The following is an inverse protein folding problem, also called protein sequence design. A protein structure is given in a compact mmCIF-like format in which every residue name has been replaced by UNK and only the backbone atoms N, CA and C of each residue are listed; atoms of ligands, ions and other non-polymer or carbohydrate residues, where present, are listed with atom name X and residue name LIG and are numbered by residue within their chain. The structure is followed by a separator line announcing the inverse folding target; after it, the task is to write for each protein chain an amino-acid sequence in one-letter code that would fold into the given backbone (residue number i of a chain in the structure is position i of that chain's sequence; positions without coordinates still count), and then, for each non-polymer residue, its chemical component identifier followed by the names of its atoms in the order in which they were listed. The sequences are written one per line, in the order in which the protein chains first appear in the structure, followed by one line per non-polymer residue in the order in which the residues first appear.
data_IF_671237374524
#
_entry.id   IF_671237374524
#
_cell.length_a   1.000
_cell.length_b   1.000
_cell.length_c   1.000
_cell.angle_alpha   90.00
_cell.angle_beta   90.00
_cell.angle_gamma   90.00
#
_symmetry.space_group_name_H-M   'P 1'
#
loop_
_entity.id
_entity.type
_entity.pdbx_description
1 polymer ?
#
# COMPACT_ATOMS: atom_id res chain seq x y z
N UNK A 1 9.97 -5.46 23.49
CA UNK A 1 10.11 -6.82 22.37
C UNK A 1 10.27 -5.36 21.18
N UNK A 2 11.41 -5.98 19.64
CA UNK A 2 11.09 -5.14 18.68
C UNK A 2 10.42 -5.44 17.92
N UNK A 3 9.42 -3.96 17.17
CA UNK A 3 8.69 -4.09 16.73
C UNK A 3 9.11 -4.46 14.78
N UNK A 4 8.31 -4.88 14.39
CA UNK A 4 8.18 -5.40 12.80
C UNK A 4 8.21 -4.29 12.05
N UNK A 5 9.46 -4.09 11.13
CA UNK A 5 10.19 -3.28 10.61
C UNK A 5 9.23 -3.45 8.96
N UNK A 6 8.91 -2.09 8.73
CA UNK A 6 7.91 -1.57 7.64
C UNK A 6 8.68 -0.93 6.63
N UNK A 7 8.78 -1.60 5.56
CA UNK A 7 9.04 -0.37 4.30
C UNK A 7 7.71 -0.38 3.37
N UNK A 8 7.52 0.62 3.26
CA UNK A 8 6.80 1.62 2.10
C UNK A 8 7.11 1.71 1.02
N UNK A 9 6.48 1.46 -0.06
CA UNK A 9 6.53 1.67 -1.73
C UNK A 9 5.30 2.90 -1.86
N UNK A 10 6.12 4.16 -2.27
CA UNK A 10 4.73 4.96 -2.73
C UNK A 10 5.12 5.66 -4.25
N UNK A 11 4.71 6.71 -4.87
CA UNK A 11 4.95 7.27 -5.95
C UNK A 11 4.24 8.23 -6.40
N UNK A 12 3.15 8.71 -5.13
CA UNK A 12 2.44 10.42 -4.81
C UNK A 12 2.65 10.75 -3.39
N UNK A 13 1.29 11.27 -3.14
CA UNK A 13 1.49 11.92 -2.26
C UNK A 13 1.37 11.79 -0.87
N UNK A 14 1.44 10.00 -0.48
CA UNK A 14 1.59 9.37 0.57
C UNK A 14 0.26 9.54 1.66
N UNK A 15 -0.77 9.95 1.48
CA UNK A 15 -1.84 9.66 2.27
C UNK A 15 -1.70 8.63 3.39
N UNK A 16 -1.73 7.51 2.28
CA UNK A 16 -2.10 6.29 3.13
C UNK A 16 -0.49 6.14 4.15
N UNK A 17 0.73 6.42 3.48
CA UNK A 17 1.90 6.41 4.71
C UNK A 17 1.26 7.24 5.89
N UNK A 18 0.68 8.52 5.64
CA UNK A 18 0.73 9.14 6.49
C UNK A 18 -0.41 8.70 7.73
N UNK A 19 -1.74 7.78 6.86
CA UNK A 19 -2.18 7.43 7.90
C UNK A 19 -1.79 6.11 8.98
N UNK A 20 -0.31 5.14 8.16
CA UNK A 20 0.10 4.22 8.78
C UNK A 20 1.29 5.09 9.88
N UNK A 21 1.47 6.51 9.83
CA UNK A 21 2.64 7.25 10.37
C UNK A 21 1.77 7.45 11.56
N UNK A 22 0.71 7.83 11.41
CA UNK A 22 -0.12 8.49 12.98
C UNK A 22 -0.86 7.10 13.62
N UNK A 23 -0.62 5.94 12.96
CA UNK A 23 -1.27 4.91 13.43
C UNK A 23 -0.15 3.70 14.51
N UNK A 24 1.01 3.74 13.62
CA UNK A 24 1.72 3.05 14.58
C UNK A 24 2.69 3.63 15.57
N UNK A 25 1.62 3.82 16.38
CA UNK A 25 2.80 4.78 17.48
C UNK A 25 3.80 3.66 18.05
N UNK A 26 5.23 4.14 18.73
CA UNK A 26 6.04 3.39 19.39
C UNK A 26 5.84 2.38 20.52
N UNK A 27 3.92 2.30 20.71
CA UNK A 27 3.62 0.84 21.63
C UNK A 27 2.85 -0.55 20.59
N UNK A 28 2.85 0.15 19.32
CA UNK A 28 2.06 -0.35 18.16
C UNK A 28 3.56 -2.04 17.85
N UNK A 29 3.01 -2.86 16.91
CA UNK A 29 3.65 -4.17 16.95
C UNK A 29 4.41 -3.88 15.94
N UNK A 30 4.34 -2.57 15.15
CA UNK A 30 5.30 -2.33 13.82
C UNK A 30 5.59 -0.83 13.63
N UNK A 31 6.78 -0.53 12.81
CA UNK A 31 7.26 1.20 12.94
C UNK A 31 7.69 1.03 11.29
N UNK A 32 7.12 1.90 10.72
CA UNK A 32 7.87 2.47 9.57
C UNK A 32 9.33 2.69 9.44
N UNK A 33 9.89 2.15 8.57
CA UNK A 33 11.41 2.47 8.91
C UNK A 33 12.10 2.83 7.93
N UNK A 34 11.36 2.97 6.68
CA UNK A 34 12.13 3.62 5.31
C UNK A 34 10.09 3.95 4.46
N UNK A 35 10.69 4.64 3.71
CA UNK A 35 9.90 4.83 2.47
C UNK A 35 10.99 5.03 0.75
N UNK A 36 10.36 4.31 0.53
CA UNK A 36 10.90 4.44 -1.16
C UNK A 36 9.80 4.64 -2.21
N UNK A 37 10.25 5.43 -3.03
CA UNK A 37 9.74 5.70 -4.31
C UNK A 37 10.34 5.90 -5.17
N UNK A 38 9.41 5.20 -6.31
CA UNK A 38 9.44 5.58 -7.92
C UNK A 38 9.87 6.59 -8.61
N UNK A 39 9.80 7.57 -7.36
CA UNK A 39 9.62 8.93 -8.19
C UNK A 39 10.56 10.18 -7.12
N UNK A 40 11.18 10.76 -7.37
CA UNK A 40 12.23 11.82 -6.82
C UNK A 40 11.17 12.48 -5.97
N UNK A 41 10.01 13.36 -6.80
CA UNK A 41 8.93 14.28 -6.67
C UNK A 41 8.17 13.98 -5.52
N UNK A 42 8.27 12.45 -5.32
CA UNK A 42 6.63 11.93 -4.42
C UNK A 42 7.08 12.73 -3.15
N UNK A 43 5.64 13.36 -2.81
CA UNK A 43 5.20 13.78 -1.50
C UNK A 43 5.05 13.07 -0.41
N UNK A 44 5.31 11.30 -0.68
CA UNK A 44 5.77 10.19 0.29
C UNK A 44 6.50 10.65 0.75
N UNK A 45 7.64 11.04 0.35
CA UNK A 45 9.11 10.93 0.64
C UNK A 45 9.52 12.33 1.62
N UNK A 46 8.81 13.57 1.18
CA UNK A 46 8.79 14.57 2.17
C UNK A 46 7.95 14.22 3.80
N UNK A 47 6.87 13.24 3.63
CA UNK A 47 6.61 12.91 4.57
C UNK A 47 7.52 11.99 6.02
N UNK A 48 7.66 11.33 4.75
CA UNK A 48 9.16 10.60 5.81
C UNK A 48 10.02 11.38 6.41
N UNK A 49 10.84 12.09 5.59
CA UNK A 49 11.68 13.14 6.36
C UNK A 49 11.09 13.60 7.41
N UNK A 50 9.67 14.45 7.54
CA UNK A 50 9.58 15.30 8.52
C UNK A 50 9.08 14.27 9.54
N UNK A 51 8.75 12.89 9.27
CA UNK A 51 8.44 12.06 10.51
C UNK A 51 9.93 10.93 11.17
N UNK A 52 10.90 11.60 10.40
CA UNK A 52 12.39 11.24 10.87
C UNK A 52 12.78 9.50 10.21
N UNK A 53 11.80 9.35 9.40
CA UNK A 53 11.69 8.05 8.73
C UNK A 53 12.83 7.86 7.23
N UNK A 54 13.43 7.30 7.19
CA UNK A 54 14.62 6.62 6.06
C UNK A 54 13.77 7.34 4.61
N UNK A 55 14.44 7.96 3.63
CA UNK A 55 13.21 8.53 2.47
C UNK A 55 14.10 8.42 1.12
N UNK A 56 14.11 6.98 0.48
CA UNK A 56 14.64 6.72 -0.80
C UNK A 56 14.36 6.68 -2.02
N UNK A 57 14.70 7.67 -3.04
CA UNK A 57 13.99 7.67 -4.60
C UNK A 57 14.70 6.60 -5.03
N UNK A 58 14.08 5.64 -5.94
CA UNK A 58 14.97 5.06 -6.87
C UNK A 58 14.74 5.74 -8.14
N UNK A 59 16.73 5.08 -8.79
CA UNK A 59 17.06 5.72 -10.12
C UNK A 59 16.28 4.87 -10.94
N UNK A 60 16.02 4.08 -10.88
CA UNK A 60 15.34 2.58 -12.04
C UNK A 60 14.61 1.43 -11.19
N UNK A 61 13.51 1.99 -10.66
CA UNK A 61 12.01 0.85 -10.15
C UNK A 61 11.98 -0.10 -10.79
N UNK A 62 12.34 -0.60 -12.08
CA UNK A 62 12.72 -2.10 -12.48
C UNK A 62 14.13 -2.88 -12.17
N UNK A 63 14.55 -1.60 -11.46
CA UNK A 63 15.95 -2.92 -11.37
C UNK A 63 15.74 -2.96 -9.72
N UNK A 64 15.72 -4.34 -9.99
CA UNK A 64 15.26 -5.92 -8.64
C UNK A 64 16.69 -5.98 -7.72
N UNK A 65 17.94 -5.22 -7.77
CA UNK A 65 19.10 -4.94 -7.02
C UNK A 65 18.80 -3.81 -6.38
N UNK A 66 19.00 -2.95 -6.95
CA UNK A 66 18.58 -1.83 -6.20
C UNK A 66 16.94 -1.72 -5.32
N UNK A 67 16.09 -1.84 -5.56
CA UNK A 67 14.84 -2.15 -4.94
C UNK A 67 14.71 -2.89 -3.69
N UNK A 68 15.92 -4.27 -3.52
CA UNK A 68 16.10 -4.64 -2.92
C UNK A 68 17.31 -4.24 -2.23
N UNK A 69 18.03 -3.35 -1.97
CA UNK A 69 18.65 -2.66 -1.45
C UNK A 69 18.23 -1.75 -0.51
N UNK A 70 17.33 -0.60 -1.32
CA UNK A 70 16.16 0.17 -1.07
C UNK A 70 15.82 -0.94 0.58
N UNK A 71 15.05 -2.12 0.05
CA UNK A 71 13.97 -1.99 0.77
C UNK A 71 15.03 -3.15 2.09
N UNK A 72 16.34 -3.44 2.08
CA UNK A 72 17.26 -3.78 3.15
C UNK A 72 17.11 -4.89 4.05
N UNK A 73 16.80 -4.49 5.42
CA UNK A 73 16.09 -5.90 6.40
C UNK A 73 14.98 -5.39 6.72
N UNK A 74 13.54 -5.04 5.69
CA UNK A 74 12.30 -4.77 5.86
C UNK A 74 11.89 -6.64 6.81
N UNK A 75 10.99 -6.56 7.18
CA UNK A 75 10.46 -7.34 7.76
C UNK A 75 8.62 -7.73 7.11
N UNK A 76 8.10 -6.70 6.70
CA UNK A 76 7.09 -6.31 5.98
C UNK A 76 7.07 -5.15 4.89
N UNK A 77 6.79 -5.19 3.53
CA UNK A 77 6.24 -4.55 2.10
C UNK A 77 4.73 -4.29 2.08
N UNK A 78 4.91 -2.76 2.71
CA UNK A 78 3.52 -2.15 1.75
C UNK A 78 3.15 -1.15 0.50
N UNK A 79 2.64 -1.94 -0.70
CA UNK A 79 2.69 -0.63 -1.64
C UNK A 79 1.59 -0.01 -1.29
N UNK A 80 2.15 1.25 -0.87
CA UNK A 80 0.65 2.60 -0.77
C UNK A 80 0.69 3.25 -2.09
N UNK A 81 -0.09 3.42 -2.85
CA UNK A 81 -0.12 4.00 -4.22
C UNK A 81 1.23 3.88 -4.65
N UNK A 82 1.67 3.09 -4.80
CA UNK A 82 3.12 2.57 -5.89
C UNK A 82 2.92 1.97 -7.03
N UNK A 83 2.82 2.66 -8.40
CA UNK A 83 2.28 2.58 -9.59
C UNK A 83 3.24 1.70 -10.76
N UNK A 84 4.34 1.14 -10.15
CA UNK A 84 5.11 0.11 -11.05
C UNK A 84 4.97 -1.05 -10.55
N UNK A 85 5.14 -2.23 -11.45
CA UNK A 85 5.13 -3.36 -11.20
C UNK A 85 6.33 -3.46 -10.41
N UNK A 86 6.16 -4.78 -8.77
CA UNK A 86 7.12 -5.10 -8.38
C UNK A 86 7.99 -6.24 -9.52
N UNK A 87 9.35 -6.27 -9.45
CA UNK A 87 10.04 -7.16 -10.18
C UNK A 87 9.64 -8.56 -9.64
N UNK A 88 9.58 -9.46 -10.26
CA UNK A 88 9.59 -10.74 -9.90
C UNK A 88 10.25 -11.74 -8.47
N UNK A 89 11.73 -11.31 -8.82
CA UNK A 89 12.92 -11.33 -7.81
C UNK A 89 12.55 -10.58 -6.39
N UNK A 90 12.07 -9.17 -6.43
CA UNK A 90 12.02 -8.58 -5.19
C UNK A 90 10.26 -9.72 -4.47
N UNK A 91 9.56 -10.03 -5.29
CA UNK A 91 8.40 -10.34 -4.44
C UNK A 91 8.40 -12.01 -3.93
N UNK A 92 8.92 -12.58 -5.17
CA UNK A 92 9.91 -14.08 -3.93
C UNK A 92 11.27 -13.51 -2.60
N UNK A 93 11.10 -12.52 -2.76
CA UNK A 93 12.19 -12.41 -1.17
C UNK A 93 11.40 -12.26 0.06
N UNK A 94 9.93 -11.94 -0.72
CA UNK A 94 9.16 -11.25 0.66
C UNK A 94 7.76 -12.55 0.41
N UNK A 95 7.91 -13.71 0.62
CA UNK A 95 6.26 -14.31 0.57
C UNK A 95 5.82 -14.72 1.71
N UNK A 96 4.61 -14.07 1.21
CA UNK A 96 3.38 -13.54 2.38
C UNK A 96 3.61 -12.50 3.22
N UNK A 97 4.68 -11.71 3.04
CA UNK A 97 5.15 -10.61 3.37
C UNK A 97 5.08 -9.00 2.73
N UNK A 98 4.62 -9.06 1.28
CA UNK A 98 4.28 -7.75 0.67
C UNK A 98 2.70 -7.77 0.06
N UNK A 99 1.87 -6.71 0.29
CA UNK A 99 0.80 -6.03 0.58
C UNK A 99 0.47 -5.04 -0.38
N UNK A 100 -0.70 -4.48 -0.87
CA UNK A 100 -0.73 -3.42 -1.67
C UNK A 100 -2.13 -3.14 -1.16
N UNK A 101 -2.78 -1.94 -1.11
CA UNK A 101 -3.85 -1.18 -0.89
C UNK A 101 -4.59 -0.72 -2.30
N UNK A 102 -5.87 -1.43 -2.87
CA UNK A 102 -6.02 -0.88 -3.82
C UNK A 102 -7.14 -0.53 -3.56
N UNK A 103 -8.13 0.68 -4.26
CA UNK A 103 -8.56 1.46 -3.81
C UNK A 103 -10.23 1.22 -4.40
N UNK A 104 -10.47 0.13 -4.73
CA UNK A 104 -12.11 -0.73 -5.14
C UNK A 104 -11.82 -1.66 -4.50
N UNK A 105 -13.11 -2.89 -4.75
CA UNK A 105 -13.33 -4.09 -4.31
C UNK A 105 -12.73 -5.26 -5.66
N UNK A 106 -11.34 -5.21 -5.28
CA UNK A 106 -11.05 -6.36 -6.26
C UNK A 106 -12.07 -8.11 -6.35
N UNK A 107 -11.83 -8.62 -7.60
CA UNK A 107 -11.07 -8.28 -8.65
C UNK A 107 -11.60 -7.65 -9.54
N UNK A 108 -13.01 -6.73 -9.36
CA UNK A 108 -13.61 -5.44 -10.10
C UNK A 108 -12.36 -4.35 -10.28
N UNK A 109 -12.39 -4.11 -11.42
CA UNK A 109 -11.82 -2.64 -11.47
C UNK A 109 -9.76 -2.77 -11.10
N UNK A 110 -9.34 -3.84 -10.75
CA UNK A 110 -7.99 -4.09 -10.81
C UNK A 110 -7.30 -4.16 -11.95
N UNK A 111 -5.48 -4.53 -12.08
CA UNK A 111 -4.79 -5.10 -13.17
C UNK A 111 -4.05 -3.72 -13.59
N UNK A 112 -3.69 -4.02 -14.84
CA UNK A 112 -2.48 -2.95 -15.40
C UNK A 112 -3.66 -1.45 -15.36
N UNK A 113 -3.04 -0.34 -15.20
CA UNK A 113 -3.66 1.04 -15.63
C UNK A 113 -4.59 0.78 -14.51
N UNK A 114 -5.03 0.37 -13.92
CA UNK A 114 -5.67 0.76 -12.72
C UNK A 114 -5.49 1.13 -11.51
N UNK A 115 -5.32 2.65 -11.41
CA UNK A 115 -4.60 3.27 -10.04
C UNK A 115 -5.53 4.90 -10.08
N UNK A 116 -4.98 5.67 -9.12
CA UNK A 116 -5.82 6.84 -8.74
C UNK A 116 -6.91 6.61 -9.29
N UNK A 117 -7.12 8.17 -9.51
CA UNK A 117 -8.54 8.29 -10.68
C UNK A 117 -9.38 7.96 -11.82
N UNK A 118 -7.94 6.96 -12.07
CA UNK A 118 -8.25 5.86 -13.47
C UNK A 118 -9.79 5.07 -12.64
N UNK A 119 -9.49 4.27 -11.55
CA UNK A 119 -10.35 3.64 -10.93
C UNK A 119 -11.84 4.08 -10.76
N UNK A 120 -11.94 5.24 -9.84
CA UNK A 120 -12.80 5.96 -9.28
C UNK A 120 -13.85 6.12 -10.96
N UNK A 121 -13.08 6.69 -12.09
CA UNK A 121 -13.66 6.82 -13.16
C UNK A 121 -14.40 5.39 -13.78
N UNK A 122 -13.59 4.61 -14.05
CA UNK A 122 -13.72 3.39 -14.43
C UNK A 122 -15.39 2.55 -13.63
N UNK A 123 -15.35 2.92 -12.49
CA UNK A 123 -15.99 2.45 -11.25
C UNK A 123 -17.77 2.87 -11.75
N UNK A 124 -17.62 4.69 -11.53
CA UNK A 124 -18.64 5.45 -12.08
C UNK A 124 -19.40 4.91 -13.79
N UNK A 125 -18.42 4.83 -13.88
CA UNK A 125 -18.59 4.30 -15.68
C UNK A 125 -19.07 3.35 -16.03
N UNK A 126 -18.89 2.03 -15.04
CA UNK A 126 -19.80 0.87 -15.41
C UNK A 126 -21.39 1.01 -14.14
N UNK A 127 -21.64 2.19 -13.78
CA UNK A 127 -22.55 2.10 -12.83
C UNK A 127 -22.93 1.44 -11.72
N UNK A 128 -21.52 0.60 -11.27
CA UNK A 128 -21.93 0.36 -10.08
C UNK A 128 -22.21 0.27 -8.55
N UNK A 129 -23.19 0.49 -7.81
CA UNK A 129 -23.49 0.98 -6.50
C UNK A 129 -22.37 0.68 -5.48
N UNK A 130 -21.40 0.13 -5.84
CA UNK A 130 -20.54 -0.23 -4.40
C UNK A 130 -19.35 -0.25 -4.97
N UNK A 131 -18.41 0.65 -4.77
CA UNK A 131 -17.11 0.54 -4.67
C UNK A 131 -16.34 0.26 -3.67
N UNK A 132 -15.26 0.51 -3.07
CA UNK A 132 -14.20 0.04 -1.85
C UNK A 132 -13.13 -0.01 -1.78
N UNK A 133 -12.25 -0.44 -0.84
CA UNK A 133 -10.78 -0.70 -1.00
C UNK A 133 -10.24 -1.87 -0.58
N UNK A 134 -9.67 -2.52 -1.36
CA UNK A 134 -8.98 -3.76 -0.95
C UNK A 134 -7.79 -3.82 -0.58
N UNK A 135 -6.99 -4.72 0.58
CA UNK A 135 -5.87 -5.01 1.08
C UNK A 135 -5.79 -6.57 0.50
N UNK A 136 -4.27 -6.72 -0.33
CA UNK A 136 -4.33 -7.94 -0.76
C UNK A 136 -2.80 -8.62 -0.81
N UNK A 137 -2.24 -9.60 -0.57
CA UNK A 137 -0.90 -9.87 -0.76
C UNK A 137 -0.43 -9.54 -2.22
N UNK A 138 0.72 -8.80 -3.14
CA UNK A 138 1.30 -8.51 -4.05
C UNK A 138 1.96 -10.70 -4.63
N UNK A 139 1.52 -10.39 -5.67
CA UNK A 139 2.31 -11.66 -6.63
C UNK A 139 2.79 -10.92 -7.93
N UNK A 140 3.09 -11.43 -8.67
CA UNK A 140 3.97 -11.19 -9.82
C UNK A 140 3.23 -10.48 -11.11
N UNK A 141 1.72 -10.40 -10.96
CA UNK A 141 1.11 -9.58 -11.49
C UNK A 141 -0.23 -8.63 -10.93
N UNK A 142 -0.44 -7.31 -11.57
CA UNK A 142 -1.41 -6.12 -10.94
C UNK A 142 -2.41 -6.76 -10.11
N UNK A 143 -2.73 -6.78 -9.15
CA UNK A 143 -3.85 -7.11 -8.11
C UNK A 143 -4.81 -8.33 -8.28
N UNK A 144 -3.37 -8.94 -8.46
CA UNK A 144 -4.23 -10.69 -8.51
C UNK A 144 -3.61 -11.49 -7.67
N UNK A 145 -3.21 -10.96 -6.29
CA UNK A 145 -2.64 -11.86 -5.16
C UNK A 145 -4.12 -12.15 -4.31
N UNK A 146 -4.04 -12.86 -2.89
CA UNK A 146 -5.10 -13.17 -2.58
C UNK A 146 -5.44 -11.69 -1.31
N UNK A 147 -6.55 -12.00 -1.47
CA UNK A 147 -7.29 -10.72 -0.71
C UNK A 147 -7.29 -11.07 0.81
N UNK A 148 -6.91 -9.91 1.82
CA UNK A 148 -6.70 -10.53 3.09
C UNK A 148 -8.12 -9.58 3.53
N UNK A 149 -8.42 -8.29 3.13
CA UNK A 149 -9.49 -7.55 3.59
C UNK A 149 -9.92 -6.83 2.62
N UNK A 150 -11.23 -6.61 2.86
CA UNK A 150 -11.97 -5.70 2.04
C UNK A 150 -12.66 -4.52 2.85
N UNK A 151 -12.88 -3.43 2.47
CA UNK A 151 -13.94 -2.63 3.08
C UNK A 151 -15.22 -1.98 1.78
N UNK A 152 -16.51 -2.23 1.84
CA UNK A 152 -17.41 -2.05 0.98
C UNK A 152 -18.15 -0.36 1.09
N UNK A 153 -17.58 0.80 -0.09
CA UNK A 153 -17.94 1.99 0.10
C UNK A 153 -19.15 2.25 -1.19
N UNK A 154 -20.20 2.82 -0.40
CA UNK A 154 -21.56 2.87 -1.47
C UNK A 154 -21.24 4.08 -2.12
N UNK A 155 -21.56 3.71 -3.40
CA UNK A 155 -21.35 5.07 -4.82
C UNK A 155 -23.10 5.77 -4.53
N UNK A 156 -22.77 7.03 -4.07
CA UNK A 156 -23.96 8.04 -4.27
C UNK A 156 -24.33 8.31 -5.56
N UNK A 157 -25.70 9.01 -5.64
CA UNK A 157 -26.79 9.74 -6.98
C UNK A 157 -25.20 11.06 -6.74
N UNK A 158 -24.97 11.32 -8.10
CA UNK A 158 -24.18 12.42 -8.67
C UNK A 158 -23.00 12.55 -7.92
N UNK A 159 -22.44 11.36 -7.52
CA UNK A 159 -20.90 11.50 -7.48
C UNK A 159 -19.93 11.60 -8.71
N UNK A 160 -18.78 12.03 -8.03
CA UNK A 160 -17.97 12.37 -9.09
C UNK A 160 -16.78 11.55 -8.87
N UNK A 161 -15.54 11.45 -9.48
CA UNK A 161 -14.13 10.54 -9.33
C UNK A 161 -13.56 11.09 -8.56
N UNK A 162 -13.86 12.67 -7.93
CA UNK A 162 -13.09 12.81 -6.91
C UNK A 162 -13.58 12.61 -5.23
N UNK A 163 -15.31 12.99 -5.84
CA UNK A 163 -16.00 12.53 -4.57
C UNK A 163 -16.03 11.14 -3.90
N UNK A 164 -15.61 10.29 -5.12
CA UNK A 164 -15.72 9.19 -4.25
C UNK A 164 -14.34 8.26 -4.05
N UNK A 165 -13.62 9.27 -4.74
CA UNK A 165 -12.31 8.91 -4.43
C UNK A 165 -11.57 9.04 -2.90
N UNK A 166 -12.43 10.42 -2.59
CA UNK A 166 -12.08 10.95 -1.10
C UNK A 166 -12.66 9.78 0.24
N UNK A 167 -14.34 9.42 -0.57
CA UNK A 167 -14.59 8.31 0.25
C UNK A 167 -14.39 7.24 0.45
N UNK A 168 -13.33 7.00 -0.36
CA UNK A 168 -12.79 5.62 -0.91
C UNK A 168 -10.76 5.74 0.11
N UNK A 169 -10.79 6.76 0.31
CA UNK A 169 -9.57 7.12 0.58
C UNK A 169 -9.63 6.95 2.26
N UNK A 170 -10.85 7.85 2.82
CA UNK A 170 -11.08 7.34 4.43
C UNK A 170 -11.50 6.01 5.14
N UNK A 171 -11.74 4.85 4.17
CA UNK A 171 -11.67 4.25 4.49
C UNK A 171 -10.06 2.98 4.38
N UNK A 172 -9.71 3.65 3.42
CA UNK A 172 -7.97 2.89 2.86
C UNK A 172 -7.10 3.59 4.47
N UNK A 173 -7.47 4.47 4.95
CA UNK A 173 -6.76 4.95 6.08
C UNK A 173 -7.36 4.26 7.15
N UNK A 174 -8.49 3.61 7.43
CA UNK A 174 -8.87 2.95 8.44
C UNK A 174 -8.40 1.24 8.13
N UNK A 175 -8.62 1.08 6.73
CA UNK A 175 -8.27 -0.45 6.49
C UNK A 175 -6.69 -0.97 6.73
N UNK A 176 -6.15 -0.19 5.70
CA UNK A 176 -4.49 -0.28 5.55
C UNK A 176 -3.68 -0.76 7.08
N UNK A 177 -3.95 0.45 8.36
CA UNK A 177 -2.98 0.15 9.74
C UNK A 177 -3.85 -0.73 10.26
N UNK A 178 -5.13 -0.84 10.22
CA UNK A 178 -5.40 -2.04 11.11
C UNK A 178 -5.30 -3.72 10.09
N UNK A 179 -5.03 -3.63 9.28
CA UNK A 179 -4.06 -4.74 8.48
C UNK A 179 -2.77 -5.13 8.68
N UNK A 180 -1.88 -3.74 8.39
CA UNK A 180 -0.52 -3.83 9.14
C UNK A 180 -0.05 -4.50 10.62
N UNK A 181 -1.50 -3.95 11.46
CA UNK A 181 -1.58 -4.24 13.12
C UNK A 181 -1.30 -5.72 12.81
N UNK A 182 -2.51 -6.30 12.28
CA UNK A 182 -2.63 -7.74 12.46
C UNK A 182 -1.47 -8.53 11.65
N UNK A 183 -1.26 -8.17 10.61
CA UNK A 183 0.21 -8.82 9.79
C UNK A 183 1.33 -8.72 10.61
N UNK A 184 1.64 -7.59 11.72
CA UNK A 184 2.90 -7.74 12.48
C UNK A 184 2.46 -8.57 13.55
N UNK A 185 1.57 -8.72 14.14
CA UNK A 185 1.37 -10.01 15.22
C UNK A 185 1.60 -11.05 14.87
N UNK A 186 0.60 -11.57 13.46
CA UNK A 186 1.01 -12.72 13.11
C UNK A 186 2.74 -12.90 12.54
N UNK A 187 3.27 -12.15 12.14
CA UNK A 187 4.35 -12.18 11.92
C UNK A 187 5.61 -12.19 13.40
N UNK A 188 5.36 -11.61 14.49
CA UNK A 188 6.25 -11.87 15.52
C UNK A 188 5.83 -13.24 16.52
N UNK A 189 4.36 -13.93 15.98
CA UNK A 189 3.87 -15.11 16.95
C UNK A 189 5.08 -16.21 15.93
N UNK A 190 5.03 -16.04 14.78
CA UNK A 190 6.29 -16.77 13.54
C UNK A 190 7.30 -17.09 13.58
N UNK A 191 7.95 -16.01 14.32
CA UNK A 191 9.47 -16.03 14.46
C UNK A 191 9.34 -16.07 16.02
N UNK A 192 9.12 -16.58 16.94
CA UNK A 192 8.97 -17.19 18.15
C UNK A 192 8.75 -18.84 17.83
N UNK A 193 9.19 -19.25 16.59
CA UNK A 193 9.19 -20.89 16.74
C UNK A 193 10.36 -21.10 16.09
#
# INVERSE_FOLDING_TARGET
MTPVRVAILASGGGSNLQALLDALDPSAPAAVTRVISSRPDAGALDRARRAGVAAVALRDPANPAELLAALGDADLVVLAGYVKLVPREVVARFPGRMINIHPALLPAFGGPGMYGRRVHEAVLASGAAVSGATVHYVDEQYDRGPIIAQQPVPVQPGDTPDTLAARVLAVEHELLPRVVIELAWKLRQGSAR
#
